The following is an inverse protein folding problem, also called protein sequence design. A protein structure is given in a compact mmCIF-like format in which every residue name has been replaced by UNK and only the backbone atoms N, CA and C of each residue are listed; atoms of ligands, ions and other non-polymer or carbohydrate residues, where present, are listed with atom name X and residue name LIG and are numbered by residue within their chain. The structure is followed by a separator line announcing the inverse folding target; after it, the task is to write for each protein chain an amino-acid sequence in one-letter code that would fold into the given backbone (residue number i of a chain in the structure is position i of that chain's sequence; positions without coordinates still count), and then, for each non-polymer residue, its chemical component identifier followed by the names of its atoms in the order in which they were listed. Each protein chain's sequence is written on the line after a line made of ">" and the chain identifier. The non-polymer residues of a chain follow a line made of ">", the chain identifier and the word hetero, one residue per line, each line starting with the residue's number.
data_IF_841809847499
#
_entry.id   IF_841809847499
#
_cell.length_a   1.000
_cell.length_b   1.000
_cell.length_c   1.000
_cell.angle_alpha   90.00
_cell.angle_beta   90.00
_cell.angle_gamma   90.00
#
_symmetry.space_group_name_H-M   'P 1'
#
loop_
_entity.id
_entity.type
_entity.pdbx_description
1 polymer ?
#
# COMPACT_ATOMS: atom_id res chain seq x y z
N UNK A 1 9.55 14.78 5.90
CA UNK A 1 11.39 14.81 6.02
C UNK A 1 11.04 16.45 6.55
N UNK A 2 10.84 17.85 5.69
CA UNK A 2 10.59 19.65 6.13
C UNK A 2 10.25 19.56 7.43
N UNK A 3 8.99 19.44 7.69
CA UNK A 3 8.11 18.83 9.73
C UNK A 3 9.52 18.11 10.26
N UNK A 4 9.87 17.10 9.73
CA UNK A 4 11.06 16.71 10.70
C UNK A 4 12.02 17.43 10.83
N UNK A 5 12.68 17.77 9.90
CA UNK A 5 14.16 18.65 10.04
C UNK A 5 13.57 19.79 11.12
N UNK A 6 12.06 20.92 10.91
CA UNK A 6 12.32 21.96 11.51
C UNK A 6 11.52 21.67 13.62
N UNK A 7 11.19 20.62 13.59
CA UNK A 7 10.80 20.17 14.47
C UNK A 7 12.34 19.97 15.43
N UNK A 8 13.50 19.08 14.47
CA UNK A 8 14.71 18.70 15.76
C UNK A 8 15.79 19.38 15.36
N UNK A 9 15.70 20.72 14.54
CA UNK A 9 16.14 21.89 14.85
C UNK A 9 16.04 22.66 15.75
N UNK A 10 14.54 23.32 15.94
CA UNK A 10 13.64 23.59 16.98
C UNK A 10 14.15 23.06 18.77
N UNK A 11 14.56 21.62 18.83
CA UNK A 11 14.19 20.73 19.74
C UNK A 11 15.13 20.95 20.26
N UNK A 12 16.45 21.50 19.57
CA UNK A 12 17.79 21.94 20.56
C UNK A 12 18.29 23.26 20.65
N UNK A 13 17.97 24.02 20.09
CA UNK A 13 17.98 25.54 20.07
C UNK A 13 16.54 25.86 19.49
N UNK A 14 15.63 26.69 20.31
CA UNK A 14 14.69 28.01 20.16
C UNK A 14 14.92 28.68 19.23
N UNK A 15 15.89 29.17 18.22
CA UNK A 15 16.12 29.54 17.50
C UNK A 15 15.82 29.67 15.54
N UNK A 16 14.95 30.47 15.32
CA UNK A 16 13.97 30.37 14.46
C UNK A 16 15.24 30.75 13.08
N UNK A 17 16.19 31.31 13.45
CA UNK A 17 17.41 32.18 11.98
C UNK A 17 18.11 30.62 12.39
N UNK A 18 18.48 29.72 12.48
CA UNK A 18 19.71 28.89 12.73
C UNK A 18 19.58 28.59 11.39
N UNK A 19 20.85 28.29 10.59
CA UNK A 19 20.72 27.54 9.57
C UNK A 19 21.09 25.88 9.41
N UNK A 20 19.96 25.08 8.59
CA UNK A 20 20.62 23.33 8.89
C UNK A 20 20.71 22.92 7.45
N UNK A 21 21.27 21.80 7.88
CA UNK A 21 21.74 21.14 6.63
C UNK A 21 20.31 20.76 5.58
N UNK A 22 19.60 20.64 4.07
CA UNK A 22 18.70 20.28 4.02
C UNK A 22 19.32 18.96 3.28
N UNK A 23 18.82 18.06 3.99
CA UNK A 23 18.97 16.35 3.50
C UNK A 23 18.26 16.39 2.04
N UNK A 24 18.93 15.02 0.94
CA UNK A 24 18.27 14.93 -0.31
C UNK A 24 16.63 14.74 -0.11
N UNK A 25 16.16 13.95 0.91
CA UNK A 25 14.42 13.84 0.86
C UNK A 25 13.73 14.97 1.35
N UNK A 26 15.22 15.81 2.10
CA UNK A 26 14.01 17.12 2.01
C UNK A 26 14.02 18.29 1.02
N UNK A 27 14.81 18.39 -0.14
CA UNK A 27 15.28 19.02 -1.39
C UNK A 27 14.15 18.14 -2.06
N UNK A 28 13.66 16.74 -2.35
CA UNK A 28 13.19 16.50 -2.69
C UNK A 28 11.62 16.39 -2.68
N UNK A 29 11.21 16.77 -1.50
CA UNK A 29 9.38 16.97 -0.94
C UNK A 29 9.71 18.59 -1.05
N UNK A 30 10.91 19.61 -1.10
CA UNK A 30 10.67 20.69 -1.45
C UNK A 30 10.11 20.83 -3.10
N UNK A 31 11.05 20.23 -3.68
CA UNK A 31 11.02 20.06 -5.21
C UNK A 31 9.41 19.62 -5.84
N UNK A 32 9.16 18.65 -4.86
CA UNK A 32 7.57 18.30 -5.13
C UNK A 32 6.62 19.17 -4.91
N UNK A 33 6.43 20.02 -3.43
CA UNK A 33 5.92 21.46 -3.47
C UNK A 33 5.76 22.06 -4.57
N UNK A 34 6.74 22.48 -4.94
CA UNK A 34 7.09 23.53 -5.79
C UNK A 34 6.69 23.02 -7.11
N UNK A 35 6.36 21.72 -8.05
CA UNK A 35 5.81 20.98 -9.31
C UNK A 35 4.37 21.18 -8.48
N UNK A 36 4.01 20.95 -7.47
CA UNK A 36 2.66 20.34 -7.35
C UNK A 36 1.64 21.10 -6.82
N UNK A 37 2.07 22.31 -5.82
CA UNK A 37 1.46 23.38 -5.17
C UNK A 37 0.06 23.70 -5.71
N UNK A 38 0.24 23.66 -7.19
CA UNK A 38 -0.74 24.56 -8.08
C UNK A 38 -1.87 24.08 -7.93
N UNK A 39 -1.60 22.77 -8.57
CA UNK A 39 -3.02 21.35 -8.41
C UNK A 39 -3.64 20.83 -7.14
N UNK A 40 -2.29 20.93 -5.85
CA UNK A 40 -2.83 20.68 -4.78
C UNK A 40 -2.96 21.98 -3.64
N UNK A 41 -3.22 23.23 -3.82
CA UNK A 41 -3.45 23.81 -3.06
C UNK A 41 -4.84 24.31 -2.92
N UNK A 42 -5.12 24.12 -2.00
CA UNK A 42 -6.30 23.82 -1.49
C UNK A 42 -7.37 22.52 -1.17
N UNK A 43 -7.73 22.19 0.02
CA UNK A 43 -8.74 21.66 0.51
C UNK A 43 -9.96 22.13 0.41
N UNK A 44 -11.09 20.91 -0.26
CA UNK A 44 -12.19 21.00 0.17
C UNK A 44 -12.74 21.85 1.72
N UNK A 45 -13.34 23.17 1.41
CA UNK A 45 -14.07 23.02 3.08
C UNK A 45 -15.09 21.99 3.13
N UNK A 46 -16.41 22.02 2.03
CA UNK A 46 -17.18 21.36 1.83
C UNK A 46 -16.97 19.66 1.91
N UNK A 47 -17.15 18.83 2.68
CA UNK A 47 -17.13 17.26 3.06
C UNK A 47 -17.79 17.27 1.93
N UNK A 48 -16.54 16.01 1.18
CA UNK A 48 -16.84 15.24 0.18
C UNK A 48 -17.88 14.02 0.64
N UNK A 49 -19.51 13.64 -0.26
CA UNK A 49 -19.55 12.48 0.23
C UNK A 49 -18.75 11.04 -0.57
N UNK A 50 -17.76 10.46 0.45
CA UNK A 50 -17.48 8.98 0.19
C UNK A 50 -18.32 8.49 -0.93
N UNK A 51 -17.73 7.34 -2.33
CA UNK A 51 -18.41 7.21 -2.85
C UNK A 51 -18.09 5.55 -2.63
N UNK A 52 -16.96 4.89 -2.46
CA UNK A 52 -16.16 4.05 -2.16
C UNK A 52 -15.66 3.76 -0.31
N UNK A 53 -15.67 2.35 0.01
CA UNK A 53 -14.95 2.31 1.28
C UNK A 53 -14.32 1.31 1.14
N UNK A 54 -13.56 1.45 1.19
CA UNK A 54 -11.83 0.32 1.56
C UNK A 54 -11.71 -0.43 3.22
N UNK A 55 -12.10 -1.17 3.79
CA UNK A 55 -12.37 -1.76 4.89
C UNK A 55 -11.16 -2.67 5.26
N UNK A 56 -10.13 -2.59 6.05
CA UNK A 56 -8.88 -3.71 6.50
C UNK A 56 -8.51 -3.86 7.26
N UNK A 57 -7.58 -5.20 7.61
CA UNK A 57 -7.00 -5.80 9.07
C UNK A 57 -5.50 -6.13 8.28
N UNK A 58 -4.92 -6.71 9.56
CA UNK A 58 -3.91 -7.31 9.81
C UNK A 58 -3.51 -8.40 10.51
N UNK A 59 -3.11 -9.55 10.30
CA UNK A 59 -2.82 -10.67 11.51
C UNK A 59 -1.50 -10.54 11.88
N UNK A 60 -0.46 -11.46 12.59
CA UNK A 60 0.77 -11.60 12.63
C UNK A 60 0.92 -12.27 11.29
N UNK A 61 -0.09 -12.64 10.26
CA UNK A 61 0.25 -13.86 9.41
C UNK A 61 0.70 -12.94 8.04
N UNK A 62 -0.58 -12.16 7.74
CA UNK A 62 -0.72 -11.25 6.64
C UNK A 62 -2.24 -10.34 6.93
N UNK A 63 -2.37 -9.52 5.35
CA UNK A 63 -2.89 -8.78 5.31
C UNK A 63 -4.19 -9.08 4.83
N UNK A 64 -5.18 -8.28 4.76
CA UNK A 64 -6.76 -8.64 3.84
C UNK A 64 -6.98 -6.66 3.68
N UNK A 65 -7.69 -7.08 2.78
CA UNK A 65 -8.42 -5.74 2.37
C UNK A 65 -9.99 -6.07 1.29
N UNK A 66 -10.79 -5.43 1.87
CA UNK A 66 -11.86 -5.07 0.15
C UNK A 66 -12.35 -3.80 0.20
N UNK A 67 -12.89 -3.46 -0.84
CA UNK A 67 -13.54 -2.55 -1.29
C UNK A 67 -15.05 -2.57 -1.98
N UNK A 68 -15.95 -1.49 -1.90
CA UNK A 68 -16.30 -1.13 -2.46
C UNK A 68 -17.65 0.11 -2.92
N UNK A 69 -18.13 0.08 -3.83
CA UNK A 69 -18.95 1.07 -3.75
C UNK A 69 -20.25 1.21 -3.17
N UNK A 70 -20.71 2.70 -2.13
CA UNK A 70 -21.48 2.25 -1.42
C UNK A 70 -22.92 2.31 -2.50
N UNK A 71 -23.93 1.48 -1.49
CA UNK A 71 -25.14 1.02 -2.13
C UNK A 71 -24.78 -0.16 -3.44
N UNK A 72 -23.29 -0.64 -3.20
CA UNK A 72 -23.74 -1.72 -4.59
C UNK A 72 -23.64 -3.28 -3.66
N UNK A 73 -23.81 -4.67 -4.53
CA UNK A 73 -23.46 -5.57 -3.76
C UNK A 73 -22.22 -5.66 -4.03
N UNK A 74 -21.71 -6.40 -3.09
CA UNK A 74 -20.26 -6.85 -2.87
C UNK A 74 -19.47 -7.58 -3.87
N UNK A 75 -18.40 -8.03 -4.23
CA UNK A 75 -18.16 -8.93 -5.66
C UNK A 75 -16.57 -9.81 -5.19
N UNK A 76 -16.48 -10.33 -5.24
CA UNK A 76 -14.86 -11.34 -4.61
C UNK A 76 -14.21 -10.56 -5.30
N UNK A 77 -13.81 -10.13 -6.67
CA UNK A 77 -13.35 -9.24 -7.44
C UNK A 77 -12.51 -7.96 -6.73
N UNK A 78 -13.57 -7.51 -5.78
CA UNK A 78 -13.23 -6.45 -4.81
C UNK A 78 -12.93 -6.71 -3.77
N UNK A 79 -12.15 -7.63 -3.23
CA UNK A 79 -10.99 -7.86 -2.10
C UNK A 79 -9.38 -8.09 -2.81
N UNK A 80 -8.32 -8.32 -1.97
CA UNK A 80 -7.30 -8.15 -1.89
C UNK A 80 -6.75 -8.81 -0.47
N UNK A 81 -5.86 -9.77 -0.55
CA UNK A 81 -5.02 -10.26 0.03
C UNK A 81 -3.37 -10.63 0.13
N UNK A 82 -2.99 -10.94 1.28
CA UNK A 82 -1.15 -11.89 0.97
C UNK A 82 -0.93 -11.92 2.52
N UNK A 83 0.00 -12.81 2.16
CA UNK A 83 1.48 -12.89 3.24
C UNK A 83 2.20 -11.74 3.57
N UNK A 84 2.52 -11.95 5.16
CA UNK A 84 3.63 -11.19 5.08
C UNK A 84 4.70 -11.89 5.55
N UNK A 85 6.12 -11.20 4.88
CA UNK A 85 7.04 -11.78 4.50
C UNK A 85 7.50 -12.69 6.10
N UNK A 86 8.00 -13.66 6.28
CA UNK A 86 8.70 -13.41 7.90
C UNK A 86 9.84 -12.72 8.44
N UNK A 87 10.17 -11.46 7.85
CA UNK A 87 11.11 -10.42 8.42
C UNK A 87 9.45 -8.93 8.77
N UNK A 88 8.42 -8.89 7.56
CA UNK A 88 7.50 -7.99 8.25
C UNK A 88 6.26 -8.51 9.27
N UNK A 89 6.08 -9.86 9.47
CA UNK A 89 5.27 -10.28 10.60
C UNK A 89 5.63 -9.99 11.90
N UNK A 90 7.15 -9.81 11.95
CA UNK A 90 7.82 -9.01 13.13
C UNK A 90 7.44 -8.20 13.50
N UNK A 91 7.03 -7.19 12.55
CA UNK A 91 6.89 -5.93 12.78
C UNK A 91 5.36 -5.41 13.89
N UNK A 92 5.40 -4.31 14.42
CA UNK A 92 4.69 -4.09 15.64
C UNK A 92 2.92 -4.11 14.84
N UNK A 93 1.93 -4.09 15.69
CA UNK A 93 0.45 -4.00 14.71
C UNK A 93 0.43 -2.84 14.40
N UNK A 94 0.44 -1.71 14.56
CA UNK A 94 0.29 -0.54 13.94
C UNK A 94 1.08 -0.52 12.73
N UNK A 95 2.29 -1.05 12.53
CA UNK A 95 2.83 -1.05 11.46
C UNK A 95 2.47 -1.91 9.84
N UNK A 96 1.84 -3.10 10.75
CA UNK A 96 1.25 -4.29 9.61
C UNK A 96 -0.49 -3.68 9.02
N UNK A 97 -0.75 -2.94 9.85
CA UNK A 97 -2.64 -2.28 10.10
C UNK A 97 -2.29 -1.26 8.73
N UNK A 98 -1.23 -0.24 9.03
CA UNK A 98 -0.98 0.54 8.36
C UNK A 98 -0.37 0.07 6.99
N UNK A 99 0.22 -1.24 7.10
CA UNK A 99 0.73 -1.48 5.70
C UNK A 99 -0.12 -2.55 4.98
N UNK A 100 -1.30 -3.38 5.53
CA UNK A 100 -2.64 -4.07 5.06
C UNK A 100 -3.30 -2.33 4.34
N UNK A 101 -3.61 -1.26 4.41
CA UNK A 101 -4.26 -0.11 4.31
C UNK A 101 -3.18 -0.15 2.70
N UNK A 102 -2.14 0.26 2.95
CA UNK A 102 -1.16 0.69 1.89
C UNK A 102 -1.05 -0.61 0.37
N UNK A 103 -0.93 -1.73 0.80
CA UNK A 103 -0.95 -2.43 0.01
C UNK A 103 -3.08 -3.24 -0.60
N UNK A 104 -3.51 -2.99 0.12
CA UNK A 104 -5.35 -3.04 -0.64
C UNK A 104 -5.16 -1.84 -1.22
N UNK A 105 -4.44 -0.53 -0.80
CA UNK A 105 -5.03 0.73 -1.33
C UNK A 105 -4.65 0.58 -2.57
N UNK A 106 -3.27 0.11 -3.54
CA UNK A 106 -2.79 -0.08 -4.43
C UNK A 106 -3.10 -0.85 -5.20
N UNK A 107 -3.50 -2.46 -4.75
CA UNK A 107 -4.75 -3.47 -5.54
C UNK A 107 -6.02 -2.60 -6.21
N UNK A 108 -6.74 -1.67 -5.21
CA UNK A 108 -8.34 -0.78 -5.27
C UNK A 108 -7.87 0.38 -6.16
N UNK A 109 -6.86 0.84 -6.31
CA UNK A 109 -6.49 1.96 -6.93
C UNK A 109 -6.65 2.40 -7.95
N UNK A 110 -6.56 0.97 -8.92
CA UNK A 110 -6.90 1.54 -10.74
C UNK A 110 -8.50 1.51 -11.14
N UNK A 111 -9.25 0.70 -10.00
CA UNK A 111 -10.98 0.69 -9.85
C UNK A 111 -10.80 1.88 -9.09
N UNK A 112 -10.64 2.66 -8.44
CA UNK A 112 -11.01 4.13 -7.66
C UNK A 112 -10.53 5.50 -8.23
N UNK A 113 -10.29 5.56 -9.45
CA UNK A 113 -9.27 6.67 -9.87
C UNK A 113 -10.64 7.83 -9.76
N UNK A 114 -10.02 9.24 -9.00
CA UNK A 114 -10.68 10.52 -8.76
C UNK A 114 -12.11 10.10 -7.71
N UNK A 115 -11.69 9.18 -7.07
CA UNK A 115 -13.10 8.80 -6.06
C UNK A 115 -12.56 9.13 -4.62
N UNK A 116 -13.93 9.88 -3.86
CA UNK A 116 -13.43 10.05 -2.41
C UNK A 116 -13.77 8.97 -1.42
N UNK A 117 -12.92 8.18 -0.91
CA UNK A 117 -12.69 6.63 -0.93
C UNK A 117 -12.42 6.83 0.89
N UNK A 118 -13.55 6.45 1.61
CA UNK A 118 -13.33 5.89 3.31
C UNK A 118 -12.82 4.84 3.54
N UNK A 119 -11.35 4.77 4.33
CA UNK A 119 -10.83 3.97 4.54
C UNK A 119 -11.39 3.85 6.38
N UNK A 120 -11.99 2.30 6.43
CA UNK A 120 -11.90 1.77 7.81
C UNK A 120 -10.88 0.59 8.58
N UNK A 121 -11.05 0.89 8.96
CA UNK A 121 -9.51 0.19 10.03
C UNK A 121 -10.17 0.15 11.79
N UNK A 122 -9.73 -0.78 12.33
CA UNK A 122 -10.08 -0.74 14.10
C UNK A 122 -8.76 -0.50 14.49
N UNK A 123 -7.47 0.48 13.81
CA UNK A 123 -6.60 0.96 14.64
C UNK A 123 -6.40 2.04 14.47
N UNK A 124 -6.43 2.75 15.71
CA UNK A 124 -6.65 4.15 16.02
C UNK A 124 -5.69 5.28 15.27
N UNK A 125 -3.98 4.41 15.21
CA UNK A 125 -2.89 4.47 15.26
C UNK A 125 -2.70 4.91 13.85
N UNK A 126 -3.40 3.88 12.89
CA UNK A 126 -3.90 3.68 11.93
C UNK A 126 -4.23 4.72 10.79
N UNK A 127 -5.79 5.20 11.53
CA UNK A 127 -6.46 6.24 11.43
C UNK A 127 -5.93 7.84 11.63
N UNK A 128 -4.82 8.28 12.60
CA UNK A 128 -4.62 9.04 13.00
C UNK A 128 -3.22 9.67 11.48
N UNK A 129 -2.62 8.71 11.44
CA UNK A 129 -1.18 8.56 10.38
C UNK A 129 -2.16 9.26 8.72
N UNK A 130 -3.12 8.33 8.76
CA UNK A 130 -3.63 8.79 7.20
C UNK A 130 -4.54 10.16 7.42
N UNK A 131 -4.97 10.22 8.17
CA UNK A 131 -5.56 11.33 8.30
C UNK A 131 -4.45 12.97 8.92
N UNK A 132 -3.63 12.72 8.66
CA UNK A 132 -2.64 13.30 9.07
C UNK A 132 -1.09 13.52 8.59
N UNK A 133 -1.39 12.60 7.59
CA UNK A 133 -0.37 12.64 6.70
C UNK A 133 1.17 12.20 7.46
N UNK A 134 0.68 11.48 8.51
CA UNK A 134 2.32 10.83 8.93
C UNK A 134 1.84 11.31 10.24
N UNK A 135 3.40 10.79 11.54
CA UNK A 135 3.00 11.37 12.78
C UNK A 135 4.48 10.97 13.20
N UNK A 136 4.40 10.86 14.41
CA UNK A 136 6.15 10.53 15.52
C UNK A 136 7.04 10.15 14.65
N UNK A 137 6.54 8.45 14.18
CA UNK A 137 6.98 7.19 14.03
C UNK A 137 7.95 7.27 12.37
N UNK A 138 9.37 7.77 12.29
CA UNK A 138 9.21 7.66 10.95
C UNK A 138 9.09 6.18 9.80
N UNK A 139 8.84 5.00 10.24
CA UNK A 139 8.58 4.07 10.22
C UNK A 139 7.40 4.22 9.60
N UNK A 140 6.51 4.27 10.35
CA UNK A 140 4.92 4.81 10.02
C UNK A 140 4.48 5.64 9.41
N UNK A 141 5.67 6.62 9.18
CA UNK A 141 5.36 8.09 8.47
C UNK A 141 5.56 7.53 7.06
N UNK A 142 6.57 6.49 6.83
CA UNK A 142 7.29 6.28 5.32
C UNK A 142 5.63 5.17 4.52
N UNK A 143 5.55 4.68 5.25
CA UNK A 143 4.03 3.97 4.63
C UNK A 143 2.91 4.47 4.65
N UNK A 144 2.24 5.89 5.18
CA UNK A 144 1.59 6.81 5.47
C UNK A 144 1.68 7.44 3.80
N UNK A 145 3.14 7.79 3.75
CA UNK A 145 3.58 8.75 2.53
C UNK A 145 3.10 7.85 1.05
N UNK A 146 3.40 6.55 1.40
CA UNK A 146 3.09 5.50 0.27
C UNK A 146 1.71 5.62 0.58
N UNK A 147 0.66 5.56 1.19
CA UNK A 147 -0.84 5.46 1.25
C UNK A 147 -0.81 6.95 0.55
N UNK A 148 -0.80 8.14 0.71
CA UNK A 148 -1.08 9.36 -0.07
C UNK A 148 -0.51 8.94 -1.45
N UNK A 149 0.68 8.76 -1.37
CA UNK A 149 1.47 8.82 -3.18
C UNK A 149 0.45 8.01 -3.86
N UNK A 150 0.08 7.07 -3.61
CA UNK A 150 -0.38 6.23 -4.34
C UNK A 150 -2.13 6.97 -4.47
N UNK A 151 -2.48 7.38 -3.52
CA UNK A 151 -3.88 8.03 -3.69
C UNK A 151 -3.96 9.30 -4.91
N UNK A 152 -2.94 9.99 -4.50
CA UNK A 152 -2.04 11.36 -5.84
C UNK A 152 -2.18 10.57 -6.83
N UNK A 153 -1.62 9.48 -7.32
CA UNK A 153 -1.32 8.97 -8.45
C UNK A 153 -2.64 8.63 -9.20
N UNK A 154 -3.61 7.91 -8.37
CA UNK A 154 -5.08 7.70 -8.97
C UNK A 154 -6.09 9.11 -8.81
N UNK A 155 -5.45 10.56 -8.25
CA UNK A 155 -6.97 11.10 -8.14
C UNK A 155 -7.50 10.54 -6.68
N UNK A 156 -7.43 9.69 -5.61
CA UNK A 156 -8.25 8.94 -4.46
C UNK A 156 -7.86 10.58 -3.51
N UNK A 157 -9.12 10.45 -2.71
CA UNK A 157 -9.15 11.49 -2.01
C UNK A 157 -9.62 10.43 -0.27
N UNK A 158 -8.35 10.19 0.11
CA UNK A 158 -8.39 9.46 1.44
C UNK A 158 -8.90 9.88 2.68
N UNK A 159 -10.37 9.45 3.36
CA UNK A 159 -10.55 9.39 4.57
C UNK A 159 -10.67 8.48 5.14
N UNK A 160 -9.76 8.22 6.59
CA UNK A 160 -9.95 7.23 7.64
C UNK A 160 -10.42 7.26 8.76
N UNK A 161 -11.89 6.66 8.98
CA UNK A 161 -12.19 6.84 9.89
C UNK A 161 -12.01 4.77 10.92
N UNK A 162 -12.63 4.78 12.37
CA UNK A 162 -12.61 4.06 13.33
C UNK A 162 -13.39 2.64 12.93
N UNK A 163 -13.19 2.05 12.92
CA UNK A 163 -14.29 0.67 12.64
C UNK A 163 -14.03 -0.39 13.76
N UNK A 164 -15.16 -0.47 14.86
CA UNK A 164 -14.91 -1.45 15.59
C UNK A 164 -14.42 -3.07 15.39
N UNK A 165 -13.40 -3.34 15.38
CA UNK A 165 -13.16 -5.25 15.09
C UNK A 165 -13.96 -5.80 14.70
N UNK A 166 -15.46 -6.08 15.54
CA UNK A 166 -16.70 -6.50 15.83
C UNK A 166 -17.31 -6.66 14.70
N UNK A 167 -16.89 -5.86 13.94
CA UNK A 167 -17.41 -5.11 12.03
C UNK A 167 -16.92 -5.05 11.49
N UNK A 168 -15.58 -6.15 12.13
CA UNK A 168 -14.44 -5.89 10.67
C UNK A 168 -14.46 -7.83 10.63
N UNK A 169 -15.29 -8.87 10.18
CA UNK A 169 -15.08 -10.13 10.19
C UNK A 169 -14.48 -10.16 8.68
N UNK A 170 -14.88 -9.46 7.95
CA UNK A 170 -14.13 -10.18 6.58
C UNK A 170 -13.61 -10.06 6.28
N UNK A 171 -12.68 -8.85 6.48
CA UNK A 171 -11.25 -8.35 6.77
C UNK A 171 -10.25 -8.94 7.28
N UNK A 172 -10.40 -9.63 8.46
CA UNK A 172 -9.86 -10.36 9.14
C UNK A 172 -9.79 -11.77 8.93
N UNK A 173 -10.88 -12.22 8.44
CA UNK A 173 -10.59 -13.61 7.73
C UNK A 173 -10.30 -13.58 6.48
N UNK A 174 -9.62 -12.11 5.71
CA UNK A 174 -8.54 -12.63 4.61
C UNK A 174 -7.13 -11.92 5.42
N UNK A 175 -7.23 -11.53 6.26
CA UNK A 175 -6.00 -11.12 6.90
C UNK A 175 -5.71 -12.56 7.45
N UNK A 176 -6.24 -13.27 8.06
CA UNK A 176 -6.21 -14.71 8.60
C UNK A 176 -6.33 -16.24 7.71
N UNK A 177 -5.84 -15.79 6.50
CA UNK A 177 -6.29 -16.87 5.31
C UNK A 177 -5.00 -17.67 5.28
N UNK A 178 -5.25 -19.03 5.63
CA UNK A 178 -4.27 -20.10 5.98
C UNK A 178 -3.60 -20.11 4.80
N UNK A 179 -2.20 -20.16 4.06
CA UNK A 179 -1.54 -20.36 2.98
C UNK A 179 -1.80 -21.64 2.36
N UNK A 180 -2.09 -21.47 1.24
CA UNK A 180 -2.36 -23.16 0.46
C UNK A 180 -1.27 -23.52 0.77
N UNK A 181 -0.73 -24.96 0.92
CA UNK A 181 0.09 -26.14 1.62
C UNK A 181 0.47 -26.48 -0.49
N UNK A 182 -0.41 -26.19 -1.66
CA UNK A 182 0.04 -25.55 -2.69
C UNK A 182 1.18 -24.77 -3.31
N UNK A 183 1.60 -23.37 -2.61
CA UNK A 183 1.99 -22.25 -2.64
C UNK A 183 2.95 -22.26 -2.54
N UNK A 184 3.97 -22.96 -3.56
CA UNK A 184 5.33 -23.53 -3.37
C UNK A 184 6.17 -22.18 -4.24
N UNK A 185 7.53 -22.64 -3.46
CA UNK A 185 8.55 -21.50 -4.53
C UNK A 185 9.42 -22.63 -5.12
N UNK A 186 9.94 -22.43 -6.19
CA UNK A 186 11.41 -23.13 -7.04
C UNK A 186 12.15 -22.60 -6.54
N UNK A 187 12.93 -23.42 -6.00
CA UNK A 187 14.18 -23.05 -5.36
C UNK A 187 15.21 -22.06 -6.10
N UNK A 188 16.12 -21.18 -5.63
CA UNK A 188 16.16 -20.08 -6.82
C UNK A 188 18.29 -20.42 -6.98
N UNK A 189 18.17 -20.72 -7.20
CA UNK A 189 19.18 -22.04 -7.62
C UNK A 189 19.34 -22.81 -8.60
N UNK A 190 17.75 -23.57 -8.67
CA UNK A 190 17.39 -24.36 -9.52
C UNK A 190 16.65 -22.88 -10.66
N UNK A 191 16.43 -21.94 -9.99
CA UNK A 191 15.61 -21.04 -11.41
C UNK A 191 16.77 -20.60 -12.20
N UNK A 192 18.16 -19.74 -11.54
CA UNK A 192 19.09 -19.42 -11.64
C UNK A 192 19.36 -20.44 -13.17
N UNK A 193 19.42 -21.68 -12.81
CA UNK A 193 20.28 -23.02 -13.90
C UNK A 193 19.18 -23.08 -15.04
N UNK A 194 17.84 -22.70 -15.03
CA UNK A 194 16.74 -22.99 -15.91
C UNK A 194 17.19 -21.76 -16.77
N UNK A 195 16.55 -20.06 -15.86
CA UNK A 195 17.03 -18.62 -16.86
C UNK A 195 18.57 -18.68 -17.53
N UNK A 196 19.54 -19.06 -17.10
CA UNK A 196 20.53 -19.66 -18.06
C UNK A 196 20.68 -20.39 -19.14
N UNK A 197 19.69 -21.11 -19.06
CA UNK A 197 19.62 -21.94 -19.90
C UNK A 197 18.53 -21.81 -21.36
N UNK A 198 17.58 -20.78 -20.75
CA UNK A 198 15.68 -20.56 -21.23
C UNK A 198 15.75 -19.62 -21.39
N UNK A 199 16.54 -18.58 -20.36
CA UNK A 199 16.25 -16.95 -19.98
C UNK A 199 17.14 -16.33 -21.01
N UNK A 200 17.07 -15.26 -21.09
CA UNK A 200 16.60 -14.60 -19.47
C UNK A 200 15.00 -14.33 -19.78
N UNK A 201 14.30 -14.66 -18.19
CA UNK A 201 12.49 -14.74 -18.33
C UNK A 201 12.10 -13.17 -17.46
N UNK A 202 11.56 -12.56 -18.47
CA UNK A 202 11.14 -11.08 -18.40
C UNK A 202 9.99 -11.06 -17.54
N UNK A 203 9.04 -12.15 -16.85
CA UNK A 203 7.51 -12.26 -16.32
C UNK A 203 7.99 -13.83 -15.47
N UNK A 204 6.98 -13.84 -14.53
CA UNK A 204 6.92 -15.23 -13.74
C UNK A 204 5.40 -15.02 -13.91
N UNK A 205 4.27 -16.24 -14.63
CA UNK A 205 2.94 -16.02 -15.04
C UNK A 205 2.86 -16.63 -13.65
N UNK A 206 2.64 -17.07 -12.77
CA UNK A 206 2.24 -17.68 -11.55
C UNK A 206 2.33 -17.78 -10.07
N UNK A 207 3.28 -16.44 -9.76
CA UNK A 207 3.66 -16.11 -8.81
C UNK A 207 2.48 -15.16 -7.87
N UNK A 208 3.32 -14.97 -6.85
CA UNK A 208 2.75 -13.98 -5.94
C UNK A 208 4.29 -13.26 -5.24
N UNK A 209 3.97 -12.31 -4.40
CA UNK A 209 4.69 -11.17 -3.79
C UNK A 209 5.84 -12.09 -3.10
N UNK A 210 5.64 -13.17 -2.53
CA UNK A 210 6.67 -14.14 -2.14
C UNK A 210 7.08 -14.83 -2.43
N UNK A 211 6.78 -15.91 -3.48
CA UNK A 211 7.24 -16.71 -4.12
C UNK A 211 7.45 -16.06 -5.40
N UNK A 212 7.73 -15.24 -6.35
CA UNK A 212 8.09 -14.73 -7.47
C UNK A 212 9.91 -15.12 -7.67
N UNK A 213 9.55 -15.45 -9.20
CA UNK A 213 11.57 -15.68 -9.37
C UNK A 213 12.07 -14.72 -10.25
N UNK A 214 11.47 -14.05 -10.68
CA UNK A 214 11.72 -12.81 -11.64
C UNK A 214 11.01 -10.97 -10.95
N UNK A 215 11.28 -9.93 -11.42
CA UNK A 215 10.82 -8.69 -10.99
C UNK A 215 9.13 -8.40 -11.72
N UNK A 216 9.10 -8.72 -12.50
CA UNK A 216 7.64 -8.55 -12.78
C UNK A 216 6.87 -10.47 -13.03
N UNK A 217 5.49 -10.19 -12.39
CA UNK A 217 4.61 -11.84 -12.26
C UNK A 217 3.28 -10.99 -12.34
N UNK A 218 2.83 -12.09 -12.72
CA UNK A 218 1.07 -12.31 -12.92
C UNK A 218 0.64 -13.12 -11.48
N UNK A 219 -0.61 -12.45 -10.58
CA UNK A 219 -0.58 -13.00 -9.72
C UNK A 219 -2.44 -13.26 -9.86
N UNK A 220 -2.63 -14.79 -9.51
CA UNK A 220 -3.81 -15.35 -9.32
C UNK A 220 -4.98 -14.06 -8.93
N UNK A 221 -5.02 -13.75 -7.87
CA UNK A 221 -5.75 -12.36 -7.33
C UNK A 221 -4.78 -11.13 -7.39
N UNK A 222 -5.90 -10.05 -7.22
CA UNK A 222 -5.29 -8.47 -6.99
C UNK A 222 -4.02 -8.84 -6.25
N UNK A 223 -2.47 -8.44 -6.53
CA UNK A 223 -1.61 -8.28 -5.62
C UNK A 223 -1.12 -6.70 -6.34
N UNK A 224 -0.54 -5.96 -5.03
CA UNK A 224 -0.46 -4.58 -5.66
C UNK A 224 1.22 -4.14 -6.07
N UNK A 225 1.74 -5.28 -6.21
CA UNK A 225 2.96 -5.38 -7.26
C UNK A 225 3.00 -6.24 -8.58
N UNK A 226 2.14 -6.93 -8.66
CA UNK A 226 1.84 -7.85 -10.01
C UNK A 226 1.70 -6.58 -11.16
N UNK A 227 1.61 -7.05 -12.27
CA UNK A 227 1.93 -6.51 -13.85
C UNK A 227 0.33 -6.88 -13.97
N UNK A 228 -0.52 -8.20 -13.31
CA UNK A 228 -1.37 -8.10 -13.43
C UNK A 228 -2.01 -9.05 -13.05
N UNK A 229 -3.49 -9.37 -12.80
CA UNK A 229 -4.33 -10.42 -12.44
C UNK A 229 -4.72 -11.33 -13.54
N UNK A 230 -4.42 -12.73 -13.22
CA UNK A 230 -5.07 -13.86 -14.51
C UNK A 230 -3.83 -13.66 -15.34
N UNK A 231 -2.95 -14.89 -15.09
CA UNK A 231 -1.67 -14.71 -16.37
C UNK A 231 -2.70 -15.24 -17.89
N UNK A 232 -3.57 -15.76 -17.65
CA UNK A 232 -4.09 -16.32 -18.87
C UNK A 232 -4.76 -15.26 -19.69
N UNK A 233 -5.59 -14.52 -18.92
CA UNK A 233 -5.56 -13.28 -19.41
C UNK A 233 -4.72 -11.52 -20.14
N UNK A 234 -3.33 -11.95 -20.03
CA UNK A 234 -2.11 -11.26 -19.90
C UNK A 234 -1.86 -11.41 -21.14
N UNK A 235 -1.35 -10.55 -21.88
CA UNK A 235 -0.80 -10.27 -23.60
C UNK A 235 0.66 -11.36 -23.28
N UNK A 236 1.54 -12.26 -23.81
CA UNK A 236 2.54 -12.52 -23.78
C UNK A 236 3.80 -11.82 -24.48
N UNK A 237 3.04 -11.44 -26.23
CA UNK A 237 4.01 -10.36 -26.78
C UNK A 237 5.19 -9.91 -26.22
N UNK A 238 6.23 -10.19 -26.60
CA UNK A 238 7.66 -9.91 -26.44
C UNK A 238 7.59 -9.96 -24.85
N UNK A 239 7.20 -11.18 -24.44
CA UNK A 239 7.64 -12.03 -22.79
C UNK A 239 8.23 -13.11 -23.44
N UNK A 240 9.29 -13.14 -22.48
CA UNK A 240 9.19 -14.90 -22.41
C UNK A 240 9.16 -14.83 -20.50
N UNK A 241 9.02 -16.00 -20.79
CA UNK A 241 7.87 -16.56 -19.27
C UNK A 241 8.09 -18.00 -18.90
#
# INVERSE_FOLDING_TARGET
>A
PLLHLQKSALSRVKDWDRRVHLTPRVIQELEWWQSELQQWNGKSVIPQKHQHILTTDASGLGWGGWWHKVGSRQRKEDEARGFFSRRESKNSSNWRELTAVSLTLRAAAPHLRNQVLLIETDNLVTKAYINHLGGRKPVLSAIARDIWSTAHQFGIQPIAVHRPGKLNQRADKLSRWKQDSTDLQLRPDLFKKADRRWGPHSIDLFANRLNRQTRRYCSWRPDPHSVASDSLLFPLTGENA
#
